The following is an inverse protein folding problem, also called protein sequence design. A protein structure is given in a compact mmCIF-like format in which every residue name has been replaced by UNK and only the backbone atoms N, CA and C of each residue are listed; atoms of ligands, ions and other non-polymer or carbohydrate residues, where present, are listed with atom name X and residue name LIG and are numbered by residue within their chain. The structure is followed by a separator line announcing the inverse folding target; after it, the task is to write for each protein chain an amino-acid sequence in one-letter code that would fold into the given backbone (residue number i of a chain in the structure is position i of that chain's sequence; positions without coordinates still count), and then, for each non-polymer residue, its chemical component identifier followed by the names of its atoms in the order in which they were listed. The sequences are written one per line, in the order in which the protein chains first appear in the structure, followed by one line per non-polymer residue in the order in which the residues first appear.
data_IF_257942996880
#
_entry.id   IF_257942996880
#
_cell.length_a   1.000
_cell.length_b   1.000
_cell.length_c   1.000
_cell.angle_alpha   90.00
_cell.angle_beta   90.00
_cell.angle_gamma   90.00
#
_symmetry.space_group_name_H-M   'P 1'
#
loop_
_entity.id
_entity.type
_entity.pdbx_description
1 polymer ?
#
# COMPACT_ATOMS: atom_id res chain seq x y z
N UNK A 1 27.42 -48.30 -22.37
CA UNK A 1 26.57 -47.40 -21.81
C UNK A 1 26.12 -47.35 -20.75
N UNK A 2 26.50 -46.10 -20.18
CA UNK A 2 26.71 -44.52 -20.65
C UNK A 2 25.35 -44.32 -20.76
N UNK A 3 24.40 -43.95 -20.51
CA UNK A 3 23.01 -43.45 -20.78
C UNK A 3 22.17 -43.59 -19.89
N UNK A 4 22.25 -43.32 -18.95
CA UNK A 4 21.70 -42.92 -17.34
C UNK A 4 21.43 -42.08 -16.13
N UNK A 5 22.46 -41.40 -16.52
CA UNK A 5 22.53 -40.11 -15.73
C UNK A 5 22.05 -38.50 -16.45
N UNK A 6 20.96 -38.60 -16.65
CA UNK A 6 20.94 -37.24 -17.47
C UNK A 6 19.39 -36.66 -16.96
N UNK A 7 18.65 -37.40 -16.48
CA UNK A 7 16.94 -37.31 -16.62
C UNK A 7 16.59 -37.18 -15.27
N UNK A 8 17.67 -36.48 -14.43
CA UNK A 8 16.77 -36.11 -13.16
C UNK A 8 17.41 -34.66 -12.86
N UNK A 9 17.22 -33.37 -13.26
CA UNK A 9 17.96 -32.40 -13.57
C UNK A 9 16.94 -30.89 -13.63
N UNK A 10 15.59 -31.84 -14.29
CA UNK A 10 14.78 -30.75 -14.98
C UNK A 10 13.89 -29.97 -13.68
N UNK A 11 13.82 -30.41 -12.37
CA UNK A 11 12.58 -29.93 -11.38
C UNK A 11 12.92 -29.16 -10.50
N UNK A 12 13.28 -28.02 -10.71
CA UNK A 12 13.60 -27.24 -10.12
C UNK A 12 13.74 -25.95 -10.67
N UNK A 13 12.87 -25.36 -11.71
CA UNK A 13 12.63 -23.87 -11.68
C UNK A 13 10.47 -24.00 -11.92
N UNK A 14 10.06 -24.23 -11.00
CA UNK A 14 9.50 -23.40 -10.59
C UNK A 14 9.11 -21.89 -10.13
N UNK A 15 8.80 -21.13 -11.37
CA UNK A 15 8.93 -19.50 -11.42
C UNK A 15 8.09 -19.64 -9.86
N UNK A 16 9.02 -19.22 -8.74
CA UNK A 16 8.09 -18.51 -7.20
C UNK A 16 7.47 -17.59 -7.81
N UNK A 17 6.13 -17.68 -7.96
CA UNK A 17 5.14 -16.57 -7.90
C UNK A 17 5.31 -14.69 -7.05
N UNK A 18 5.71 -14.49 -7.48
CA UNK A 18 5.97 -12.53 -6.49
C UNK A 18 5.58 -12.64 -5.45
N UNK A 19 5.92 -12.69 -4.57
CA UNK A 19 5.17 -12.22 -3.03
C UNK A 19 4.29 -11.09 -3.15
N UNK A 20 2.92 -10.99 -2.77
CA UNK A 20 1.70 -10.21 -2.82
C UNK A 20 2.52 -8.91 -2.40
N UNK A 21 2.15 -7.88 -2.74
CA UNK A 21 2.39 -6.46 -2.06
C UNK A 21 2.13 -6.31 -0.64
N UNK A 22 3.32 -6.25 0.02
CA UNK A 22 2.98 -5.96 1.48
C UNK A 22 3.02 -7.21 2.40
N UNK A 23 4.00 -8.22 1.79
CA UNK A 23 4.20 -9.25 2.43
C UNK A 23 5.61 -9.60 2.68
N UNK A 24 6.25 -8.67 2.95
CA UNK A 24 7.38 -8.55 3.18
C UNK A 24 7.43 -7.82 4.69
N UNK A 25 7.20 -7.12 5.37
CA UNK A 25 6.29 -6.44 6.16
C UNK A 25 6.37 -4.75 6.14
N UNK A 26 5.89 -4.56 6.89
CA UNK A 26 5.20 -2.80 7.58
C UNK A 26 6.07 -1.82 6.98
N UNK A 27 7.62 -1.69 7.10
CA UNK A 27 8.36 -0.79 6.24
C UNK A 27 8.41 -1.09 4.47
N UNK A 28 8.35 -2.41 4.66
CA UNK A 28 8.66 -2.23 2.88
C UNK A 28 6.89 -1.96 2.18
N UNK A 29 6.35 -3.02 2.80
CA UNK A 29 5.21 -2.12 2.22
C UNK A 29 4.53 -0.74 2.37
N UNK A 30 5.38 -0.06 3.37
CA UNK A 30 4.81 1.51 3.04
C UNK A 30 5.90 2.14 1.66
N UNK A 31 7.19 1.56 1.92
CA UNK A 31 7.87 1.99 0.83
C UNK A 31 7.22 1.20 -0.53
N UNK A 32 6.82 0.45 -0.88
CA UNK A 32 6.00 0.04 -2.00
C UNK A 32 5.10 0.59 -2.14
N UNK A 33 4.19 1.07 -1.32
CA UNK A 33 2.82 2.34 -1.23
C UNK A 33 3.56 3.39 -1.46
N UNK A 34 4.77 4.04 -1.46
CA UNK A 34 5.40 5.48 -1.57
C UNK A 34 5.73 5.58 -2.54
N UNK A 35 5.77 4.45 -3.52
CA UNK A 35 6.75 3.83 -4.89
C UNK A 35 6.01 4.21 -5.80
N UNK A 36 4.39 3.48 -5.17
CA UNK A 36 3.52 3.32 -6.31
C UNK A 36 3.00 4.32 -6.59
N UNK A 37 2.61 5.25 -5.41
CA UNK A 37 1.63 6.51 -5.35
C UNK A 37 2.63 7.60 -6.60
N UNK A 38 4.33 7.35 -6.31
CA UNK A 38 5.26 8.38 -6.87
C UNK A 38 4.74 7.90 -8.48
N UNK A 39 5.08 6.45 -8.79
CA UNK A 39 4.26 6.33 -10.27
C UNK A 39 3.16 6.47 -10.69
N UNK A 40 2.25 6.91 -9.99
CA UNK A 40 0.84 7.34 -10.12
C UNK A 40 -0.07 5.92 -10.69
N UNK A 41 0.72 4.65 -9.81
CA UNK A 41 0.13 3.60 -10.52
C UNK A 41 -0.95 3.56 -8.96
N UNK A 42 -1.77 4.01 -9.18
CA UNK A 42 -3.06 3.75 -8.52
C UNK A 42 -3.70 2.33 -7.79
N UNK A 43 -3.28 1.49 -9.13
CA UNK A 43 -4.18 -0.19 -8.55
C UNK A 43 -2.83 -0.83 -7.86
N UNK A 44 -1.40 -0.73 -8.23
CA UNK A 44 -1.12 -1.05 -7.16
C UNK A 44 -0.74 -0.61 -5.51
N UNK A 45 -1.38 1.19 -5.75
CA UNK A 45 -1.24 1.81 -4.40
C UNK A 45 -2.42 1.15 -3.66
N UNK A 46 -3.29 1.36 -4.30
CA UNK A 46 -4.98 0.45 -3.42
C UNK A 46 -4.57 -0.91 -2.89
N UNK A 47 -3.93 -1.98 -3.44
CA UNK A 47 -3.84 -3.15 -2.72
C UNK A 47 -2.89 -2.89 -1.69
N UNK A 48 -2.35 -1.77 -1.30
CA UNK A 48 -1.56 -1.62 -0.19
C UNK A 48 -2.32 -1.09 1.04
N UNK A 49 -3.31 -0.44 0.42
CA UNK A 49 -4.42 0.26 1.53
C UNK A 49 -5.34 -0.74 2.37
N UNK A 50 -5.63 -0.39 3.54
CA UNK A 50 -6.65 -1.44 4.30
C UNK A 50 -7.63 -1.18 4.04
N UNK A 51 -8.66 -1.98 4.20
CA UNK A 51 -10.02 -2.50 3.76
C UNK A 51 -11.02 -0.99 4.30
N UNK A 52 -10.63 -0.64 5.54
CA UNK A 52 -11.34 0.28 6.02
C UNK A 52 -11.19 1.88 5.15
N UNK A 53 -9.51 1.82 4.88
CA UNK A 53 -9.30 3.30 4.37
C UNK A 53 -9.98 2.88 2.86
N UNK A 54 -10.49 2.09 2.21
CA UNK A 54 -10.81 2.08 1.13
C UNK A 54 -12.50 1.81 0.97
N UNK A 55 -12.79 1.90 2.26
CA UNK A 55 -13.97 1.77 2.41
C UNK A 55 -14.52 3.46 2.75
N UNK A 56 -13.60 4.16 3.62
CA UNK A 56 -13.84 5.26 3.89
C UNK A 56 -13.62 6.40 2.54
N UNK A 57 -12.78 6.29 1.59
CA UNK A 57 -12.12 6.57 0.35
C UNK A 57 -13.43 6.37 -0.60
N UNK A 58 -14.19 5.32 -0.81
CA UNK A 58 -15.28 4.94 -1.28
C UNK A 58 -16.72 5.72 -0.75
N UNK A 59 -16.70 5.96 0.18
CA UNK A 59 -17.90 6.53 1.05
C UNK A 59 -17.89 8.26 0.70
N UNK A 60 -16.64 8.62 1.30
CA UNK A 60 -16.08 9.92 0.86
C UNK A 60 -16.23 10.41 -0.91
N UNK A 61 -15.87 9.59 -1.83
CA UNK A 61 -16.34 9.80 -3.26
C UNK A 61 -18.06 9.78 -3.20
N UNK A 62 -18.57 9.24 -2.90
CA UNK A 62 -20.31 8.96 -2.87
C UNK A 62 -20.37 9.87 -2.73
N UNK A 63 -20.40 10.76 -1.30
CA UNK A 63 -20.78 11.70 -0.95
C UNK A 63 -20.15 13.04 -2.26
N UNK A 64 -19.23 12.87 -2.37
CA UNK A 64 -19.09 14.21 -3.33
C UNK A 64 -19.50 13.95 -4.17
N UNK A 65 -19.84 12.90 -5.26
CA UNK A 65 -20.86 12.68 -6.62
C UNK A 65 -22.31 13.55 -5.83
N UNK A 66 -22.93 13.11 -4.74
CA UNK A 66 -24.09 13.33 -3.64
C UNK A 66 -24.24 15.13 -4.24
N UNK A 67 -23.11 15.51 -3.95
CA UNK A 67 -23.12 17.13 -3.57
C UNK A 67 -22.75 17.75 -5.14
N UNK A 68 -21.98 17.34 -6.18
CA UNK A 68 -22.06 17.69 -7.17
C UNK A 68 -23.32 17.51 -8.36
N UNK A 69 -24.00 16.45 -7.44
CA UNK A 69 -25.25 16.50 -8.26
C UNK A 69 -25.49 16.10 -10.05
N UNK A 70 -26.45 16.13 -10.52
CA UNK A 70 -26.24 16.06 -12.59
C UNK A 70 -24.91 15.85 -13.28
N UNK A 71 -24.23 17.21 -12.80
CA UNK A 71 -22.54 17.38 -13.34
C UNK A 71 -21.97 16.96 -13.85
N UNK A 72 -22.06 15.22 -13.23
CA UNK A 72 -20.77 14.09 -13.59
C UNK A 72 -19.66 14.82 -12.71
N UNK A 73 -19.49 15.93 -12.52
CA UNK A 73 -17.96 16.67 -11.76
C UNK A 73 -17.51 16.09 -10.61
N UNK A 74 -17.68 14.74 -9.96
CA UNK A 74 -17.37 14.16 -8.99
C UNK A 74 -16.62 13.22 -9.13
N UNK A 75 -15.73 13.22 -8.30
CA UNK A 75 -14.38 11.90 -8.68
C UNK A 75 -14.97 10.58 -9.10
N UNK A 76 -14.49 9.90 -10.10
CA UNK A 76 -14.69 8.66 -10.38
C UNK A 76 -14.33 7.28 -9.24
N UNK A 77 -13.79 7.45 -8.15
CA UNK A 77 -13.58 6.60 -6.95
C UNK A 77 -12.90 7.55 -5.85
N UNK A 78 -13.15 7.13 -4.75
CA UNK A 78 -12.60 7.56 -3.75
C UNK A 78 -10.92 7.47 -3.75
N UNK A 79 -10.08 6.23 -4.87
CA UNK A 79 -9.03 6.56 -5.09
C UNK A 79 -8.42 7.57 -5.90
N UNK A 80 -9.20 8.32 -6.52
CA UNK A 80 -8.93 9.36 -7.37
C UNK A 80 -8.93 10.40 -6.19
N UNK A 81 -9.54 10.91 -5.69
CA UNK A 81 -9.30 11.22 -4.01
C UNK A 81 -7.86 11.28 -3.54
N UNK A 82 -7.74 10.46 -3.24
CA UNK A 82 -6.56 10.01 -2.36
C UNK A 82 -4.92 10.34 -2.77
N UNK A 83 -5.21 9.81 -3.94
CA UNK A 83 -3.60 10.28 -4.98
C UNK A 83 -3.55 11.66 -5.73
N UNK A 84 -4.78 12.09 -5.65
CA UNK A 84 -4.75 13.22 -5.88
C UNK A 84 -3.89 14.71 -4.84
N UNK A 85 -4.15 14.18 -3.54
CA UNK A 85 -3.63 15.42 -2.77
C UNK A 85 -2.35 14.76 -2.15
N UNK A 86 -1.27 15.87 -1.51
CA UNK A 86 0.26 15.91 -1.03
C UNK A 86 0.46 14.60 -0.81
N UNK A 87 1.18 13.88 -1.46
CA UNK A 87 2.21 13.04 -1.14
C UNK A 87 3.38 13.12 -1.60
N UNK A 88 4.18 12.54 -0.86
CA UNK A 88 5.92 12.99 -0.61
C UNK A 88 6.43 12.65 -2.13
N UNK A 89 6.91 13.76 -2.61
CA UNK A 89 7.70 13.34 -4.10
C UNK A 89 9.05 13.59 -3.46
N UNK A 90 9.70 12.77 -4.67
CA UNK A 90 11.27 12.49 -4.35
C UNK A 90 11.38 10.97 -3.17
N UNK A 91 13.04 11.08 -3.18
CA UNK A 91 13.15 9.66 -2.12
C UNK A 91 12.82 9.80 -0.74
N UNK A 92 11.96 8.91 -0.30
CA UNK A 92 11.66 8.60 0.91
C UNK A 92 12.51 7.54 2.00
N UNK A 93 12.90 7.98 3.42
CA UNK A 93 13.29 6.94 3.81
C UNK A 93 12.08 6.69 4.87
N UNK A 94 11.86 5.60 5.36
CA UNK A 94 10.93 4.50 6.29
C UNK A 94 11.29 4.19 6.89
N UNK A 95 11.15 4.43 8.42
CA UNK A 95 11.63 3.41 9.72
C UNK A 95 9.93 2.88 10.49
N UNK A 96 10.35 1.61 11.28
CA UNK A 96 9.25 1.02 12.00
C UNK A 96 9.52 2.06 13.10
N UNK A 97 8.47 2.39 13.66
CA UNK A 97 9.18 3.32 15.38
C UNK A 97 8.09 2.37 16.23
N UNK A 98 7.08 1.25 15.85
CA UNK A 98 6.23 0.43 16.56
C UNK A 98 5.75 -0.49 15.95
N UNK A 99 5.75 -1.65 16.85
CA UNK A 99 5.22 -3.01 15.85
C UNK A 99 4.72 -3.78 17.33
N UNK A 100 3.30 -3.83 17.23
CA UNK A 100 2.86 -4.88 18.75
C UNK A 100 2.79 -6.26 17.88
N UNK A 101 2.40 -7.13 18.54
CA UNK A 101 2.96 -8.59 18.20
C UNK A 101 1.21 -9.09 17.69
N UNK A 102 0.17 -8.24 17.22
CA UNK A 102 -1.55 -8.60 16.72
C UNK A 102 -1.28 -8.21 15.05
N UNK A 103 -0.35 -7.86 14.23
CA UNK A 103 -0.24 -7.33 13.06
C UNK A 103 -0.48 -5.72 13.37
N UNK A 104 -0.44 -5.28 14.66
CA UNK A 104 -0.35 -3.40 14.43
C UNK A 104 1.06 -2.96 14.28
N UNK A 105 1.70 -2.43 13.65
CA UNK A 105 2.44 -1.27 13.46
C UNK A 105 2.23 0.28 12.77
N UNK A 106 3.62 0.60 13.63
CA UNK A 106 3.54 2.29 13.01
C UNK A 106 5.16 2.61 12.47
N UNK A 107 4.83 3.02 11.45
CA UNK A 107 6.03 3.39 10.28
C UNK A 107 6.15 4.80 9.98
N UNK A 108 7.58 5.46 10.35
CA UNK A 108 7.65 7.18 10.30
C UNK A 108 8.37 6.78 8.74
N UNK A 109 7.65 7.79 7.85
CA UNK A 109 7.81 8.46 6.13
C UNK A 109 8.68 9.57 6.64
N UNK A 110 9.44 9.75 5.96
CA UNK A 110 10.55 10.52 5.88
C UNK A 110 10.98 11.27 4.20
N UNK A 111 10.76 12.00 3.71
CA UNK A 111 10.77 12.85 2.53
C UNK A 111 12.15 13.78 2.70
N UNK A 112 12.58 13.86 1.47
CA UNK A 112 14.26 15.14 1.30
C UNK A 112 13.93 15.84 1.89
N UNK A 113 13.16 15.96 2.17
CA UNK A 113 12.63 18.02 3.08
C UNK A 113 12.59 17.88 4.28
N UNK A 114 12.81 16.71 4.53
CA UNK A 114 12.66 16.19 6.47
C UNK A 114 11.10 16.02 6.83
N UNK A 115 10.61 16.55 6.27
CA UNK A 115 8.99 16.47 7.06
C UNK A 115 8.76 14.55 7.03
N UNK A 116 8.76 14.28 8.01
CA UNK A 116 8.37 12.95 8.69
C UNK A 116 6.74 12.49 8.99
N UNK A 117 5.80 11.89 8.50
CA UNK A 117 4.74 11.55 8.43
C UNK A 117 4.91 9.92 8.87
N UNK A 118 4.20 9.60 10.21
CA UNK A 118 3.60 8.51 10.83
C UNK A 118 2.31 7.57 10.44
N UNK A 119 2.76 6.27 9.37
CA UNK A 119 1.54 5.98 9.12
C UNK A 119 1.55 4.66 10.00
N UNK A 120 -0.11 4.56 10.39
CA UNK A 120 -0.25 2.93 11.02
C UNK A 120 -0.58 1.92 9.92
N UNK A 121 -0.39 1.01 10.41
CA UNK A 121 0.01 -0.62 9.45
C UNK A 121 -1.09 -1.59 9.75
N UNK A 122 -1.59 -2.33 8.87
CA UNK A 122 -2.28 -3.50 9.81
C UNK A 122 -2.09 -4.08 8.70
N UNK A 123 -1.73 -5.77 9.80
CA UNK A 123 -1.44 -7.07 8.86
C UNK A 123 -3.27 -7.67 8.35
N UNK A 124 -3.19 -7.72 7.35
CA UNK A 124 -4.61 -8.47 6.50
C UNK A 124 -4.52 -9.15 5.84
N UNK A 125 -5.08 -10.47 5.98
CA UNK A 125 -5.19 -11.62 4.83
C UNK A 125 -3.23 -11.91 4.67
N UNK A 126 -2.88 -11.98 5.67
CA UNK A 126 -0.63 -12.32 5.74
C UNK A 126 -0.15 -11.13 4.70
N UNK A 127 -1.21 -10.13 4.34
CA UNK A 127 0.08 -8.64 4.00
C UNK A 127 -0.41 -7.79 4.52
N UNK A 128 0.85 -6.96 4.85
CA UNK A 128 0.88 -5.43 4.94
C UNK A 128 0.14 -4.28 4.70
N UNK A 129 -0.78 -3.80 5.18
CA UNK A 129 -1.72 -2.78 4.81
C UNK A 129 -1.21 -1.29 5.20
N UNK A 130 -1.20 0.15 4.56
CA UNK A 130 -1.17 1.26 4.70
C UNK A 130 -2.70 1.78 5.38
N UNK A 131 -3.01 1.92 6.94
CA UNK A 131 -4.51 2.44 7.16
C UNK A 131 -4.16 3.83 7.45
N UNK A 132 -5.20 4.74 6.44
CA UNK A 132 -5.28 5.97 6.27
C UNK A 132 -6.59 6.76 6.95
N UNK A 133 -6.78 5.98 7.68
CA UNK A 133 -8.21 6.09 8.20
C UNK A 133 -8.25 7.31 9.28
N UNK A 134 -9.31 8.42 8.64
CA UNK A 134 -9.02 9.60 9.54
C UNK A 134 -9.42 10.09 11.01
N UNK A 135 -9.15 8.23 11.79
CA UNK A 135 -10.34 8.03 12.83
C UNK A 135 -9.25 7.93 14.04
N UNK A 136 -8.15 8.39 13.93
CA UNK A 136 -6.98 7.66 15.23
C UNK A 136 -5.79 8.63 15.02
N UNK A 137 -6.03 10.21 15.67
CA UNK A 137 -5.07 10.89 16.03
C UNK A 137 -3.55 10.11 16.71
N UNK A 138 -2.96 10.04 15.59
CA UNK A 138 -1.77 9.43 16.47
C UNK A 138 -1.01 10.88 18.10
N UNK A 139 -1.76 10.78 19.10
CA UNK A 139 -1.74 11.30 19.98
C UNK A 139 -0.23 11.17 20.30
#
# INVERSE_FOLDING_TARGET
MRLLLVLLLVAACTPQRPPPPGAAGPVEAAKEFAAAVQRGDAATASQLLSAQTLREADAAAARARAFAGDAGTGPASGRQMLFNSALPQGKVSVRKIRQRSDGDATVEVKDEAGTATQFRMLLEGGSWKVDLSTGQELR
#
